data_IF_434412766768
#
_entry.id   IF_434412766768
#
_cell.length_a   1.000
_cell.length_b   1.000
_cell.length_c   1.000
_cell.angle_alpha   90.00
_cell.angle_beta   90.00
_cell.angle_gamma   90.00
#
_symmetry.space_group_name_H-M   'P 1'
#
loop_
_entity.id
_entity.type
_entity.pdbx_description
1 polymer ?
#
# COMPACT_ATOMS: atom_id res chain seq x y z
N UNK A 1 -17.90 -16.08 -17.10
CA UNK A 1 -17.57 -14.82 -17.30
C UNK A 1 -17.80 -14.44 -15.43
N UNK A 2 -16.75 -14.32 -15.08
CA UNK A 2 -16.17 -13.97 -13.43
C UNK A 2 -16.54 -12.47 -13.17
N UNK A 3 -17.75 -11.84 -11.90
CA UNK A 3 -18.01 -11.19 -11.68
C UNK A 3 -17.16 -10.46 -10.45
N UNK A 4 -15.99 -9.86 -10.18
CA UNK A 4 -15.71 -9.68 -9.06
C UNK A 4 -16.06 -8.66 -8.37
N UNK A 5 -17.11 -9.31 -7.52
CA UNK A 5 -17.14 -7.81 -6.67
C UNK A 5 -16.83 -7.68 -5.47
N UNK A 6 -16.10 -6.24 -5.39
CA UNK A 6 -15.37 -5.84 -3.54
C UNK A 6 -16.04 -4.65 -2.98
N UNK A 7 -16.36 -5.10 -2.00
CA UNK A 7 -17.72 -4.28 -0.89
C UNK A 7 -16.49 -4.06 0.02
N UNK A 8 -16.54 -2.99 0.51
CA UNK A 8 -16.01 -2.82 2.23
C UNK A 8 -17.05 -3.20 3.01
N UNK A 9 -16.60 -3.87 3.64
CA UNK A 9 -17.72 -4.72 4.77
C UNK A 9 -17.00 -4.10 6.14
N UNK A 10 -18.13 -3.05 6.79
CA UNK A 10 -17.69 -2.41 7.84
C UNK A 10 -18.91 -3.13 8.68
N UNK A 11 -19.16 -4.02 8.72
CA UNK A 11 -20.06 -4.59 10.00
C UNK A 11 -20.25 -6.04 10.07
N UNK A 12 -20.06 -6.32 11.53
CA UNK A 12 -19.77 -7.94 11.78
C UNK A 12 -20.78 -9.23 11.35
N UNK A 13 -22.03 -8.50 10.31
CA UNK A 13 -23.37 -9.67 9.97
C UNK A 13 -23.72 -8.66 8.96
N UNK A 14 -22.99 -9.70 7.94
CA UNK A 14 -23.95 -9.10 6.46
C UNK A 14 -22.85 -9.79 5.03
N UNK A 15 -23.26 -11.22 5.53
CA UNK A 15 -23.28 -12.18 3.96
C UNK A 15 -23.94 -11.60 3.25
N UNK A 16 -24.55 -10.56 2.19
CA UNK A 16 -25.05 -10.31 1.40
C UNK A 16 -24.75 -11.27 0.26
N UNK A 17 -25.76 -12.35 -0.05
CA UNK A 17 -25.43 -13.56 -1.34
C UNK A 17 -24.26 -12.60 -2.77
N UNK A 18 -23.43 -13.26 -2.57
CA UNK A 18 -22.14 -13.33 -3.38
C UNK A 18 -22.83 -14.15 -4.68
N UNK A 19 -23.02 -13.99 -5.93
CA UNK A 19 -23.68 -14.76 -6.69
C UNK A 19 -22.60 -15.20 -7.28
N UNK A 20 -21.96 -16.38 -7.21
CA UNK A 20 -20.44 -16.71 -8.10
C UNK A 20 -19.64 -17.05 -6.63
N UNK A 21 -18.21 -18.10 -6.93
CA UNK A 21 -17.54 -18.46 -6.22
C UNK A 21 -16.70 -16.52 -6.06
N UNK A 22 -16.62 -16.40 -5.14
CA UNK A 22 -16.20 -15.54 -3.72
C UNK A 22 -15.27 -15.49 -3.20
N UNK A 23 -14.15 -14.96 -3.08
CA UNK A 23 -12.59 -15.00 -2.60
C UNK A 23 -13.35 -13.82 -1.44
N UNK A 24 -13.54 -14.48 0.18
CA UNK A 24 -13.59 -13.39 1.30
C UNK A 24 -11.84 -13.35 1.66
N UNK A 25 -11.69 -12.11 1.69
CA UNK A 25 -10.54 -11.92 2.31
C UNK A 25 -10.42 -10.60 3.22
N UNK A 26 -9.24 -11.40 4.39
CA UNK A 26 -9.57 -10.45 5.05
C UNK A 26 -8.39 -8.80 5.20
N UNK A 27 -8.29 -8.01 6.17
CA UNK A 27 -7.91 -6.80 5.70
C UNK A 27 -6.26 -6.83 5.40
N UNK A 28 -5.63 -8.12 6.23
CA UNK A 28 -4.34 -8.16 6.42
C UNK A 28 -4.45 -8.54 4.61
N UNK A 29 -4.66 -9.87 4.19
CA UNK A 29 -4.78 -11.05 2.92
C UNK A 29 -5.26 -9.44 1.65
N UNK A 30 -6.19 -8.73 2.08
CA UNK A 30 -6.00 -7.60 0.62
C UNK A 30 -4.96 -7.07 0.74
N UNK A 31 -4.42 -6.68 2.08
CA UNK A 31 -2.87 -5.82 1.76
C UNK A 31 -1.73 -6.25 1.38
N UNK A 32 -1.56 -7.91 1.57
CA UNK A 32 -0.92 -8.89 1.14
C UNK A 32 -1.24 -8.97 -0.83
N UNK A 33 -2.23 -9.35 -0.96
CA UNK A 33 -2.49 -9.35 -2.47
C UNK A 33 -2.70 -8.12 -3.16
N UNK A 34 -2.82 -6.73 -2.68
CA UNK A 34 -2.75 -5.84 -3.44
C UNK A 34 -0.96 -5.65 -3.71
N UNK A 35 -0.42 -5.70 -2.72
CA UNK A 35 1.21 -5.79 -2.50
C UNK A 35 2.07 -6.43 -3.93
N UNK A 36 1.32 -7.84 -4.19
CA UNK A 36 1.96 -9.41 -4.85
C UNK A 36 1.68 -8.26 -6.63
N UNK A 37 0.16 -7.76 -6.13
CA UNK A 37 -0.37 -7.43 -8.10
C UNK A 37 0.45 -6.31 -8.38
N UNK A 38 0.91 -5.40 -7.32
CA UNK A 38 1.53 -3.74 -7.78
C UNK A 38 2.84 -4.69 -8.03
N UNK A 39 3.62 -5.86 -7.54
CA UNK A 39 5.06 -6.18 -8.00
C UNK A 39 4.75 -6.71 -9.31
N UNK A 40 3.72 -7.37 -9.64
CA UNK A 40 3.90 -7.84 -10.56
C UNK A 40 3.52 -6.78 -11.98
N UNK A 41 2.54 -6.04 -11.38
CA UNK A 41 2.63 -4.21 -12.36
C UNK A 41 3.90 -4.22 -12.96
N UNK A 42 4.63 -4.01 -11.98
CA UNK A 42 5.53 -3.49 -11.40
C UNK A 42 7.22 -4.01 -12.52
N UNK A 43 6.78 -5.83 -12.95
CA UNK A 43 7.76 -6.72 -13.94
C UNK A 43 6.82 -6.50 -15.08
N UNK A 44 5.47 -6.45 -15.44
CA UNK A 44 5.12 -6.43 -16.32
C UNK A 44 5.17 -5.04 -17.25
N UNK A 45 5.46 -4.32 -16.55
CA UNK A 45 5.69 -2.57 -17.14
C UNK A 45 7.29 -2.61 -17.26
N UNK A 46 8.01 -3.08 -16.87
CA UNK A 46 9.57 -3.50 -17.20
C UNK A 46 9.67 -4.01 -18.58
N UNK A 47 8.58 -5.06 -18.93
CA UNK A 47 8.52 -6.01 -19.96
C UNK A 47 7.96 -5.57 -21.36
N UNK A 48 7.71 -4.28 -21.06
CA UNK A 48 6.68 -3.83 -22.31
C UNK A 48 5.42 -4.25 -22.04
N UNK A 49 4.76 -5.24 -21.17
CA UNK A 49 3.61 -5.19 -21.27
C UNK A 49 2.30 -4.75 -20.29
N UNK A 50 1.21 -3.93 -20.77
CA UNK A 50 0.34 -3.59 -20.37
C UNK A 50 -0.79 -4.36 -19.41
N UNK A 51 -1.14 -3.25 -18.29
CA UNK A 51 -1.66 -4.55 -17.30
C UNK A 51 -3.43 -4.96 -17.90
N UNK A 52 -4.16 -5.82 -17.74
CA UNK A 52 -5.37 -6.01 -18.08
C UNK A 52 -6.73 -5.14 -16.99
N UNK A 53 -7.44 -4.33 -18.14
CA UNK A 53 -8.16 -3.91 -16.98
C UNK A 53 -9.01 -4.59 -15.81
N UNK A 54 -9.12 -5.97 -15.72
CA UNK A 54 -9.14 -6.99 -14.68
C UNK A 54 -8.65 -7.12 -13.19
N UNK A 55 -7.04 -6.89 -13.57
CA UNK A 55 -6.28 -6.76 -12.97
C UNK A 55 -6.24 -5.18 -12.25
N UNK A 56 -6.64 -4.35 -12.89
CA UNK A 56 -7.36 -2.95 -12.12
C UNK A 56 -8.28 -2.87 -11.31
N UNK A 57 -8.97 -3.33 -11.71
CA UNK A 57 -10.44 -3.39 -11.01
C UNK A 57 -10.14 -4.31 -9.53
N UNK A 58 -9.26 -5.77 -9.88
CA UNK A 58 -9.47 -6.34 -8.48
C UNK A 58 -8.48 -5.15 -7.71
N UNK A 59 -7.18 -4.29 -8.32
CA UNK A 59 -6.01 -3.85 -7.38
C UNK A 59 -7.26 -2.56 -6.74
N UNK A 60 -8.29 -1.99 -7.48
CA UNK A 60 -9.24 -0.92 -7.20
C UNK A 60 -10.01 -1.13 -6.21
N UNK A 61 -10.14 -2.65 -5.95
CA UNK A 61 -11.04 -3.71 -4.65
C UNK A 61 -10.53 -3.87 -3.95
N UNK A 62 -9.37 -3.93 -3.63
CA UNK A 62 -8.41 -4.54 -2.30
C UNK A 62 -8.37 -2.99 -2.15
N UNK A 63 -7.82 -1.83 -2.72
CA UNK A 63 -6.99 -0.77 -2.20
C UNK A 63 -7.68 -0.43 -0.84
N UNK A 64 -9.20 -0.53 -0.38
CA UNK A 64 -9.63 0.29 0.79
C UNK A 64 -9.48 -0.90 1.88
N UNK A 65 -9.54 -2.01 1.69
CA UNK A 65 -9.25 -2.91 2.82
C UNK A 65 -7.99 -2.58 3.21
N UNK A 66 -7.23 -2.77 2.28
CA UNK A 66 -5.50 -3.06 2.60
C UNK A 66 -5.77 -1.55 3.64
N UNK A 67 -5.64 -0.19 3.18
CA UNK A 67 -5.86 0.80 3.91
C UNK A 67 -6.16 0.65 5.05
N UNK A 68 -6.80 0.13 5.29
CA UNK A 68 -7.82 -0.29 6.51
C UNK A 68 -7.05 -0.91 7.57
N UNK A 69 -6.53 -1.92 6.88
CA UNK A 69 -5.51 -2.51 7.57
C UNK A 69 -4.32 -2.02 8.14
N UNK A 70 -3.79 -1.73 7.15
CA UNK A 70 -2.31 -0.04 7.53
C UNK A 70 -2.80 0.99 8.23
N UNK A 71 -4.37 1.53 8.57
CA UNK A 71 -4.44 2.26 9.35
C UNK A 71 -4.91 1.80 10.77
N UNK A 72 -4.99 0.32 11.07
CA UNK A 72 -5.27 -0.53 11.98
C UNK A 72 -3.89 -0.51 13.10
N UNK A 73 -2.92 -0.98 11.79
CA UNK A 73 -1.47 -1.47 12.70
C UNK A 73 -0.44 0.25 12.69
N UNK A 74 -0.79 1.32 11.79
CA UNK A 74 -0.08 2.19 12.09
C UNK A 74 -0.79 3.21 13.22
N UNK A 75 -2.21 2.90 13.25
CA UNK A 75 -3.04 3.55 14.68
C UNK A 75 -2.54 3.54 16.02
N UNK A 76 -1.34 2.73 16.40
CA UNK A 76 -0.73 2.21 17.48
C UNK A 76 0.21 3.35 17.91
N UNK A 77 0.88 4.45 16.87
CA UNK A 77 1.84 5.50 17.21
C UNK A 77 0.58 6.69 17.16
N UNK A 78 0.35 7.24 18.44
CA UNK A 78 -0.18 8.50 18.32
C UNK A 78 0.20 9.82 18.21
N UNK A 79 -0.82 10.71 17.90
CA UNK A 79 -0.54 12.45 17.85
C UNK A 79 -1.19 12.64 16.45
N UNK A 80 -2.21 13.31 16.64
CA UNK A 80 -3.15 14.24 15.40
C UNK A 80 -1.96 15.80 15.39
N UNK A 81 -1.59 15.78 13.88
CA UNK A 81 -1.15 16.86 13.25
C UNK A 81 -2.15 17.07 11.67
N UNK A 82 -2.89 17.99 11.69
CA UNK A 82 -3.18 19.13 10.95
C UNK A 82 -2.83 18.81 9.39
N UNK A 83 -3.92 17.76 8.53
CA UNK A 83 -3.32 17.69 6.93
C UNK A 83 -3.41 19.37 6.24
N UNK A 84 -2.85 19.90 5.41
CA UNK A 84 -3.22 20.55 4.52
C UNK A 84 -3.30 20.15 3.03
N UNK A 85 -4.78 20.49 2.45
CA UNK A 85 -5.13 20.06 1.66
C UNK A 85 -4.53 20.49 -0.05
N UNK A 86 -4.41 19.51 -0.75
CA UNK A 86 -3.72 20.22 -2.22
C UNK A 86 -4.12 19.15 -3.14
N UNK A 87 -3.79 19.74 -4.41
CA UNK A 87 -5.25 19.56 -5.43
C UNK A 87 -5.20 18.16 -6.69
N UNK A 88 -6.45 18.38 -6.57
CA UNK A 88 -6.46 16.59 -8.03
C UNK A 88 -5.67 17.29 -9.05
N UNK A 89 -4.69 16.02 -9.40
CA UNK A 89 -4.60 15.55 -10.55
C UNK A 89 -4.08 13.87 -10.59
N UNK A 90 -4.89 13.09 -10.76
CA UNK A 90 -4.66 12.16 -11.26
C UNK A 90 -3.38 11.10 -11.31
N UNK A 91 -3.16 10.58 -9.76
CA UNK A 91 -2.47 9.51 -9.98
C UNK A 91 -2.30 9.00 -8.19
N UNK A 92 -2.98 8.31 -7.80
CA UNK A 92 -3.08 7.60 -6.81
C UNK A 92 -2.28 6.69 -6.42
N UNK A 93 -0.82 6.89 -6.49
CA UNK A 93 0.05 6.19 -5.79
C UNK A 93 0.17 7.32 -4.95
N UNK A 94 0.31 7.20 -3.29
CA UNK A 94 0.47 8.19 -3.04
C UNK A 94 2.24 8.35 -2.10
N UNK A 95 2.27 9.17 -2.83
CA UNK A 95 4.56 8.99 -2.92
C UNK A 95 4.92 9.83 -1.52
N UNK A 96 5.61 9.03 -0.77
CA UNK A 96 6.28 10.22 0.16
C UNK A 96 7.50 10.07 -0.05
N UNK A 97 7.73 11.56 0.56
CA UNK A 97 8.77 12.07 0.53
C UNK A 97 9.96 11.64 1.61
N UNK A 98 11.16 11.99 1.39
CA UNK A 98 12.08 10.81 2.67
C UNK A 98 12.00 11.40 4.04
N UNK A 99 11.10 12.61 4.31
CA UNK A 99 10.91 12.85 5.32
C UNK A 99 9.94 12.30 5.89
N UNK A 100 8.47 12.37 4.84
CA UNK A 100 7.40 11.44 5.53
C UNK A 100 7.67 9.72 6.34
N UNK A 101 8.12 9.32 5.14
CA UNK A 101 9.07 8.41 5.60
C UNK A 101 9.92 8.04 6.74
N UNK A 102 10.85 9.00 7.17
CA UNK A 102 11.18 9.04 8.16
C UNK A 102 10.27 9.20 9.59
N UNK A 103 9.16 9.74 9.06
CA UNK A 103 8.44 10.21 10.45
C UNK A 103 7.59 8.87 10.64
N UNK A 104 6.96 8.24 9.51
CA UNK A 104 6.33 7.18 9.79
C UNK A 104 7.21 5.38 10.36
N UNK A 105 8.77 5.73 9.79
CA UNK A 105 9.58 4.94 10.26
C UNK A 105 9.83 4.72 11.39
N UNK A 106 9.73 6.57 12.16
CA UNK A 106 10.17 6.56 13.49
C UNK A 106 11.63 7.04 13.56
N UNK A 107 12.53 7.15 12.34
CA UNK A 107 14.00 7.39 11.92
C UNK A 107 14.43 8.48 11.37
N UNK A 108 15.63 8.19 11.16
CA UNK A 108 16.69 9.87 10.75
C UNK A 108 16.34 10.05 9.20
N UNK A 109 16.33 10.67 8.35
CA UNK A 109 15.95 11.34 7.19
C UNK A 109 17.40 10.23 6.08
N UNK A 110 18.63 10.59 7.08
CA UNK A 110 19.84 10.08 6.67
C UNK A 110 19.59 8.49 6.52
N UNK A 111 19.30 7.60 7.50
CA UNK A 111 19.29 6.03 7.20
C UNK A 111 18.18 6.03 6.61
N UNK A 112 16.95 6.85 5.97
CA UNK A 112 16.20 6.63 5.00
C UNK A 112 16.46 6.67 3.53
N UNK A 113 17.57 7.34 3.12
CA UNK A 113 18.15 7.40 1.93
C UNK A 113 18.92 6.58 1.82
N UNK A 114 19.82 5.85 3.33
CA UNK A 114 20.78 4.15 2.86
C UNK A 114 19.72 3.54 2.38
N UNK A 115 18.46 3.17 2.85
CA UNK A 115 17.73 2.22 2.68
C UNK A 115 17.42 2.44 1.24
N UNK A 116 17.16 3.47 0.59
CA UNK A 116 16.80 3.80 -1.27
C UNK A 116 18.38 3.74 -1.83
N UNK A 117 19.39 3.87 -1.32
CA UNK A 117 21.04 3.43 -1.84
C UNK A 117 21.08 1.90 -1.72
N UNK A 118 20.40 1.76 -0.69
CA UNK A 118 20.82 -0.11 -0.47
C UNK A 118 19.83 -0.89 -1.26
N UNK A 119 19.13 -0.63 -1.49
CA UNK A 119 17.94 -0.98 -2.61
C UNK A 119 17.24 -1.69 -1.30
N UNK A 120 17.06 -1.10 0.06
CA UNK A 120 16.64 -2.34 1.09
C UNK A 120 14.84 -2.11 1.08
N UNK A 121 14.58 -0.31 1.20
CA UNK A 121 13.39 -0.44 0.72
C UNK A 121 13.08 0.64 -0.81
N UNK A 122 12.00 -0.20 -1.38
CA UNK A 122 12.03 0.17 -2.64
C UNK A 122 11.61 2.07 -3.09
N UNK A 123 12.37 2.37 -3.94
CA UNK A 123 12.65 3.89 -3.81
C UNK A 123 12.76 4.47 -5.17
N UNK A 124 11.92 5.61 -6.03
CA UNK A 124 12.00 5.84 -7.08
C UNK A 124 13.24 7.48 -6.81
N UNK A 125 13.49 7.71 -7.52
CA UNK A 125 14.82 8.82 -7.59
C UNK A 125 14.04 9.80 -8.78
N UNK A 126 13.09 11.16 -8.36
CA UNK A 126 12.57 12.08 -9.29
C UNK A 126 13.33 13.28 -9.17
N UNK A 127 14.36 13.70 -10.03
CA UNK A 127 15.16 14.84 -9.85
C UNK A 127 16.43 14.61 -9.15
N UNK A 128 16.35 15.49 -8.14
CA UNK A 128 17.32 15.74 -7.03
C UNK A 128 16.96 14.85 -5.21
N UNK A 129 15.65 14.62 -5.63
CA UNK A 129 14.45 13.89 -4.33
C UNK A 129 14.54 11.74 -4.34
N UNK A 130 14.23 12.02 -3.35
CA UNK A 130 14.00 10.21 -3.41
C UNK A 130 12.58 10.32 -2.95
N UNK A 131 11.52 9.52 -3.88
CA UNK A 131 10.37 9.40 -3.77
C UNK A 131 10.07 7.97 -3.27
N UNK A 132 8.72 7.42 -2.36
CA UNK A 132 8.75 6.44 -1.83
C UNK A 132 7.26 5.87 -2.36
N UNK A 133 6.81 5.19 -2.42
CA UNK A 133 5.45 4.21 -2.31
C UNK A 133 5.01 4.22 -0.53
N UNK A 134 4.05 4.87 -0.49
CA UNK A 134 3.66 4.61 0.88
C UNK A 134 3.32 3.21 0.98
N UNK A 135 2.58 2.28 0.53
CA UNK A 135 2.48 0.59 0.55
C UNK A 135 3.21 0.07 1.37
N UNK A 136 4.96 0.19 0.74
CA UNK A 136 6.23 -0.16 0.35
C UNK A 136 7.00 0.54 1.96
N UNK A 137 6.77 1.34 2.15
CA UNK A 137 7.10 2.16 3.43
C UNK A 137 6.21 1.65 4.68
N UNK A 138 5.08 1.07 4.51
CA UNK A 138 4.35 0.51 5.75
C UNK A 138 4.49 -0.91 5.64
N UNK A 139 4.94 -1.58 4.51
CA UNK A 139 5.49 -3.00 4.64
C UNK A 139 6.37 -3.07 5.34
N UNK A 140 7.42 -1.96 5.02
CA UNK A 140 8.55 -2.51 5.36
C UNK A 140 8.82 -2.15 7.09
N UNK A 141 8.27 -0.80 7.59
CA UNK A 141 7.30 -0.91 9.12
C UNK A 141 7.35 -2.23 9.43
N UNK A 142 6.28 -3.05 9.23
CA UNK A 142 5.60 -4.23 9.81
C UNK A 142 6.67 -4.97 9.95
N UNK A 143 7.36 -5.64 8.94
CA UNK A 143 8.10 -6.27 8.76
C UNK A 143 9.19 -6.34 9.59
N UNK A 144 9.28 -4.67 10.23
CA UNK A 144 10.35 -4.52 10.87
C UNK A 144 10.18 -5.05 12.26
N UNK A 145 8.78 -4.29 12.64
CA UNK A 145 8.37 -5.03 14.15
C UNK A 145 8.02 -6.34 14.27
N UNK A 146 7.48 -7.03 13.66
CA UNK A 146 7.53 -8.73 13.73
C UNK A 146 9.29 -9.17 14.00
N UNK A 147 10.30 -8.06 13.17
CA UNK A 147 11.60 -8.76 13.84
C UNK A 147 12.07 -8.60 15.39
N UNK A 148 11.87 -7.84 15.81
CA UNK A 148 11.85 -7.12 16.70
C UNK A 148 11.19 -7.70 17.94
N UNK A 149 9.95 -8.54 18.07
CA UNK A 149 9.15 -8.84 19.11
C UNK A 149 9.25 -10.86 18.29
N UNK A 150 10.01 -11.01 17.72
CA UNK A 150 10.96 -12.07 17.89
C UNK A 150 12.08 -12.43 18.74
#
# INVERSE_FOLDING_TARGET
>A
MWRLAVRALSDERLVTALSGPCLVVGPEGAFLLLRALQEMERRLRRDGVGVSGEVRRLREALEPAALAWVESVGGSAGGSAEVPQRPESSEWVESMTVEEVAQVLGTSTRYVRSLAMSEALPARKVGRSWTFDQLDVLAFAGARQDRNSA
#
